data_IF_673437518983
#
_entry.id   IF_673437518983
#
_cell.length_a   1.000
_cell.length_b   1.000
_cell.length_c   1.000
_cell.angle_alpha   90.00
_cell.angle_beta   90.00
_cell.angle_gamma   90.00
#
_symmetry.space_group_name_H-M   'P 1'
#
loop_
_entity.id
_entity.type
_entity.pdbx_description
1 polymer ?
#
# COMPACT_ATOMS: atom_id res chain seq x y z
N UNK A 1 -20.00 15.60 -9.56
CA UNK A 1 -18.41 15.16 -8.37
C UNK A 1 -16.88 15.13 -9.34
N UNK A 2 -16.08 15.42 -8.12
CA UNK A 2 -14.49 15.70 -8.50
C UNK A 2 -14.07 14.14 -8.25
N UNK A 3 -15.02 13.23 -9.12
CA UNK A 3 -14.07 12.19 -8.57
C UNK A 3 -14.49 11.44 -10.35
N UNK A 4 -13.96 11.13 -10.85
CA UNK A 4 -14.20 9.85 -12.29
C UNK A 4 -13.98 8.71 -12.08
N UNK A 5 -15.47 8.05 -11.75
CA UNK A 5 -14.99 6.07 -12.16
C UNK A 5 -14.13 5.71 -13.15
N UNK A 6 -13.03 4.64 -13.00
CA UNK A 6 -12.13 4.30 -13.76
C UNK A 6 -12.56 3.07 -14.06
N UNK A 7 -12.97 2.58 -15.30
CA UNK A 7 -13.21 1.15 -15.44
C UNK A 7 -11.58 -0.07 -15.12
N UNK A 8 -12.67 -0.97 -14.44
CA UNK A 8 -11.53 -2.02 -13.81
C UNK A 8 -12.04 -2.34 -12.54
N UNK A 9 -11.33 -3.34 -11.58
CA UNK A 9 -11.43 -3.72 -10.24
C UNK A 9 -9.69 -3.84 -10.05
N UNK A 10 -10.04 -2.85 -8.61
CA UNK A 10 -8.48 -3.60 -7.75
C UNK A 10 -8.59 -3.53 -6.64
N UNK A 11 -7.95 -3.94 -5.58
CA UNK A 11 -7.91 -3.83 -4.37
C UNK A 11 -6.98 -3.52 -3.65
N UNK A 12 -5.62 -2.74 -4.62
CA UNK A 12 -4.87 -1.82 -4.07
C UNK A 12 -4.22 -1.08 -5.32
N UNK A 13 -3.58 0.13 -5.39
CA UNK A 13 -3.15 0.43 -6.34
C UNK A 13 -1.67 1.25 -5.66
N UNK A 14 -0.84 2.13 -6.44
CA UNK A 14 0.25 2.94 -6.50
C UNK A 14 0.15 3.83 -7.56
N UNK A 15 0.70 5.02 -7.55
CA UNK A 15 0.67 5.98 -8.65
C UNK A 15 2.34 6.88 -8.82
N UNK A 16 3.19 6.60 -9.79
CA UNK A 16 3.94 7.53 -10.09
C UNK A 16 3.59 8.87 -10.78
N UNK A 17 4.88 9.51 -11.27
CA UNK A 17 4.17 10.74 -11.96
C UNK A 17 4.01 9.99 -13.63
N UNK A 18 3.40 11.36 -14.42
CA UNK A 18 2.45 10.82 -15.29
C UNK A 18 1.21 10.01 -15.23
N UNK A 19 0.61 9.38 -14.09
CA UNK A 19 -0.28 8.83 -13.97
C UNK A 19 0.13 7.40 -14.44
N UNK A 20 1.63 7.09 -14.14
CA UNK A 20 1.44 5.76 -13.88
C UNK A 20 1.39 5.43 -12.84
N UNK A 21 0.21 4.12 -13.02
CA UNK A 21 -0.60 3.64 -12.22
C UNK A 21 -0.64 2.36 -11.86
N UNK A 22 -0.54 1.80 -10.92
CA UNK A 22 -0.23 0.18 -10.98
C UNK A 22 -0.97 -0.30 -9.83
N UNK A 23 -1.81 -1.47 -10.49
CA UNK A 23 -3.05 -1.89 -9.50
C UNK A 23 -2.57 -3.20 -9.38
N UNK A 24 -3.59 -3.91 -8.03
CA UNK A 24 -3.46 -5.47 -8.06
C UNK A 24 -5.20 -5.67 -7.54
N UNK A 25 -5.39 -7.03 -8.62
CA UNK A 25 -7.08 -7.19 -8.02
C UNK A 25 -6.59 -8.03 -6.40
N UNK A 26 -8.39 -8.71 -6.73
CA UNK A 26 -8.90 -9.52 -5.71
C UNK A 26 -7.82 -10.80 -5.40
N UNK A 27 -7.57 -11.60 -7.05
CA UNK A 27 -6.90 -12.46 -7.47
C UNK A 27 -5.82 -12.12 -7.59
N UNK A 28 -5.02 -11.05 -6.93
CA UNK A 28 -3.55 -10.74 -7.06
C UNK A 28 -2.93 -10.28 -8.60
N UNK A 29 -3.72 -10.57 -9.31
CA UNK A 29 -3.12 -10.15 -10.71
C UNK A 29 -2.63 -8.60 -10.64
N UNK A 30 -1.49 -8.58 -11.49
CA UNK A 30 -1.66 -7.12 -11.49
C UNK A 30 -1.52 -6.64 -13.01
N UNK A 31 -1.52 -5.20 -12.61
CA UNK A 31 -2.07 -4.50 -14.01
C UNK A 31 -1.67 -3.15 -13.85
N UNK A 32 -0.78 -2.67 -15.33
CA UNK A 32 -0.75 -1.53 -15.46
C UNK A 32 -1.54 -0.27 -15.88
N UNK A 33 -2.14 1.01 -15.93
CA UNK A 33 -3.17 1.61 -17.02
C UNK A 33 -2.31 1.80 -18.00
N UNK A 34 -2.72 2.10 -19.00
CA UNK A 34 -2.33 2.62 -20.46
C UNK A 34 -2.58 3.82 -20.83
N UNK A 35 -3.47 4.97 -19.67
CA UNK A 35 -4.08 6.24 -19.81
C UNK A 35 -5.22 5.97 -20.75
N UNK A 36 -5.85 4.12 -21.27
CA UNK A 36 -7.13 4.15 -21.74
C UNK A 36 -7.65 2.70 -20.92
N UNK A 37 -7.05 1.82 -20.84
CA UNK A 37 -7.31 0.62 -20.21
C UNK A 37 -6.57 0.00 -19.33
N UNK A 38 -6.58 -1.13 -18.48
CA UNK A 38 -5.53 -1.90 -18.20
C UNK A 38 -4.84 -2.90 -18.58
N UNK A 39 -3.47 -2.62 -18.86
CA UNK A 39 -2.87 -4.02 -19.15
C UNK A 39 -2.53 -4.86 -18.02
N UNK A 40 -2.68 -6.18 -18.25
CA UNK A 40 -1.91 -7.06 -17.43
C UNK A 40 -0.57 -7.94 -17.28
N UNK A 41 0.07 -7.52 -16.11
CA UNK A 41 1.62 -7.73 -16.31
C UNK A 41 1.85 -9.22 -15.32
N UNK A 42 2.37 -10.45 -16.24
CA UNK A 42 2.36 -11.23 -15.44
C UNK A 42 2.69 -11.41 -14.40
N UNK A 43 2.23 -12.02 -13.07
CA UNK A 43 3.40 -11.77 -11.86
C UNK A 43 1.60 -12.19 -11.17
N UNK A 44 2.37 -12.18 -9.68
CA UNK A 44 0.97 -12.04 -8.53
C UNK A 44 1.38 -11.50 -7.39
N UNK A 45 1.09 -10.26 -7.34
CA UNK A 45 1.22 -9.62 -5.75
C UNK A 45 0.11 -8.97 -5.08
N UNK A 46 0.43 -8.88 -3.86
CA UNK A 46 -0.90 -8.13 -3.02
C UNK A 46 -0.25 -7.04 -3.17
N UNK A 47 0.99 -6.31 -2.50
CA UNK A 47 0.97 -4.80 -2.38
C UNK A 47 1.67 -4.46 -3.65
N UNK A 48 1.51 -3.51 -4.43
CA UNK A 48 2.81 -2.46 -5.66
C UNK A 48 2.85 -1.20 -4.95
N UNK A 49 4.23 -1.11 -4.95
CA UNK A 49 4.80 0.70 -5.05
C UNK A 49 5.33 1.13 -5.98
N UNK A 50 5.21 2.10 -6.56
CA UNK A 50 5.27 3.34 -7.67
C UNK A 50 6.46 4.05 -7.93
N UNK A 51 7.36 4.28 -7.80
CA UNK A 51 8.03 5.61 -8.16
C UNK A 51 8.11 6.70 -8.61
N UNK A 52 8.39 7.90 -8.79
CA UNK A 52 8.15 9.15 -9.55
C UNK A 52 9.17 9.04 -10.81
N UNK A 53 9.72 8.17 -10.46
CA UNK A 53 10.95 7.52 -11.79
C UNK A 53 10.77 6.20 -12.64
N UNK A 54 9.34 5.65 -12.34
CA UNK A 54 8.76 4.39 -12.84
C UNK A 54 9.28 3.54 -12.36
N UNK A 55 10.16 3.54 -11.40
CA UNK A 55 9.93 1.96 -10.41
C UNK A 55 9.57 1.38 -9.62
N UNK A 56 9.49 -0.23 -10.40
CA UNK A 56 7.93 -0.47 -9.82
C UNK A 56 8.58 -1.73 -8.89
N UNK A 57 8.08 -2.38 -7.34
CA UNK A 57 8.01 -3.40 -6.84
C UNK A 57 6.95 -3.73 -5.97
N UNK A 58 7.17 -4.89 -6.09
CA UNK A 58 6.06 -5.87 -5.59
C UNK A 58 6.50 -6.77 -4.33
N UNK A 59 5.39 -6.96 -3.88
CA UNK A 59 5.43 -8.46 -2.80
C UNK A 59 4.31 -8.96 -2.84
N UNK A 60 4.28 -10.31 -2.76
CA UNK A 60 3.39 -11.15 -3.00
C UNK A 60 2.69 -12.13 -1.57
N UNK A 61 1.71 -12.93 -1.72
CA UNK A 61 0.77 -13.26 -0.59
C UNK A 61 2.26 -14.66 0.78
N UNK A 62 3.50 -14.97 -0.14
CA UNK A 62 4.70 -15.76 0.45
C UNK A 62 5.32 -14.32 1.01
N UNK A 63 5.18 -13.26 1.19
CA UNK A 63 6.17 -12.40 1.88
C UNK A 63 7.25 -11.93 0.89
N UNK A 64 7.24 -12.67 -0.49
CA UNK A 64 8.44 -11.98 -1.51
C UNK A 64 8.35 -11.29 -2.00
N UNK A 65 9.40 -10.54 -1.94
CA UNK A 65 9.75 -8.93 -2.77
C UNK A 65 10.46 -9.40 -4.43
N UNK A 66 9.65 -8.42 -5.84
CA UNK A 66 10.07 -8.63 -6.77
C UNK A 66 10.12 -7.00 -7.29
N UNK A 67 11.67 -6.48 -7.76
CA UNK A 67 11.02 -5.76 -8.83
C UNK A 67 11.18 -5.29 -10.04
N UNK A 68 10.21 -4.97 -10.90
CA UNK A 68 10.44 -5.08 -12.24
C UNK A 68 11.34 -4.49 -12.88
N UNK A 69 12.06 -5.33 -13.77
CA UNK A 69 13.19 -4.99 -14.80
C UNK A 69 12.92 -4.54 -16.19
N UNK A 70 11.61 -3.86 -16.38
CA UNK A 70 10.80 -3.71 -18.10
C UNK A 70 10.84 -4.90 -18.55
N UNK A 71 10.86 -6.09 -18.28
CA UNK A 71 10.42 -7.37 -19.27
C UNK A 71 9.82 -8.53 -18.13
N UNK A 72 10.37 -8.17 -17.20
CA UNK A 72 9.75 -9.73 -15.91
C UNK A 72 10.75 -8.91 -14.53
N UNK A 73 10.13 -9.79 -13.76
CA UNK A 73 10.15 -9.70 -11.90
C UNK A 73 11.50 -10.08 -11.46
N UNK A 74 12.23 -9.28 -11.35
CA UNK A 74 13.56 -9.52 -10.52
C UNK A 74 13.50 -9.90 -9.11
N UNK A 75 13.64 -11.42 -8.18
CA UNK A 75 13.14 -11.30 -7.54
C UNK A 75 14.37 -11.00 -6.09
N UNK A 76 13.97 -10.30 -4.75
CA UNK A 76 15.25 -9.41 -3.97
C UNK A 76 14.62 -10.03 -2.78
N UNK A 77 16.36 -10.54 -2.51
CA UNK A 77 16.20 -11.12 -1.01
C UNK A 77 15.26 -10.42 0.07
N UNK A 78 14.64 -11.00 1.01
CA UNK A 78 13.75 -10.09 1.94
C UNK A 78 12.37 -10.82 2.13
N UNK A 79 11.89 -10.09 2.94
CA UNK A 79 10.17 -10.77 3.18
C UNK A 79 9.29 -9.59 4.14
N UNK A 80 8.44 -8.96 3.02
CA UNK A 80 7.58 -8.13 3.04
C UNK A 80 6.07 -8.30 3.02
N UNK A 81 5.45 -7.37 3.86
CA UNK A 81 3.76 -7.47 3.45
C UNK A 81 3.64 -6.25 3.08
N UNK A 82 4.06 -4.75 2.71
CA UNK A 82 3.63 -4.05 2.39
C UNK A 82 5.19 -3.26 2.11
N UNK A 83 5.26 -2.87 0.40
CA UNK A 83 6.32 -1.46 0.29
C UNK A 83 6.14 -0.60 -0.39
N UNK A 84 6.79 0.90 -0.33
CA UNK A 84 6.54 1.96 -0.86
C UNK A 84 7.79 2.15 -1.84
N UNK A 85 7.95 2.69 -2.98
CA UNK A 85 8.67 3.11 -3.46
C UNK A 85 8.88 4.98 -4.27
N UNK A 86 9.87 5.52 -3.50
CA UNK A 86 9.50 6.94 -4.23
C UNK A 86 10.38 6.95 -5.44
N UNK A 87 11.27 6.45 -5.71
CA UNK A 87 12.32 6.25 -6.80
C UNK A 87 13.51 5.31 -6.91
N UNK A 88 14.41 4.98 -7.88
CA UNK A 88 14.95 4.33 -7.35
C UNK A 88 15.93 4.12 -6.28
N UNK A 89 16.19 5.25 -5.64
CA UNK A 89 16.51 4.86 -4.02
C UNK A 89 16.35 5.00 -3.11
N UNK A 90 14.79 5.24 -3.45
CA UNK A 90 13.77 5.42 -2.56
C UNK A 90 13.00 4.03 -1.90
N UNK A 91 13.52 3.05 -1.09
CA UNK A 91 12.61 1.64 -1.27
C UNK A 91 12.66 1.42 0.25
N UNK A 92 11.18 1.93 0.54
CA UNK A 92 10.53 1.30 2.37
C UNK A 92 9.60 0.39 2.24
N UNK A 93 9.75 -0.31 3.17
CA UNK A 93 8.11 -1.71 3.22
C UNK A 93 8.35 -2.03 5.18
N UNK A 94 7.39 -2.38 5.21
CA UNK A 94 6.91 -3.12 6.68
C UNK A 94 6.99 -4.82 6.35
N UNK A 95 7.61 -5.67 7.58
CA UNK A 95 7.06 -6.90 7.33
C UNK A 95 5.91 -7.31 8.19
N UNK A 96 5.46 -9.05 8.30
CA UNK A 96 4.49 -9.44 9.04
C UNK A 96 4.31 -9.04 10.46
N UNK A 97 5.62 -8.40 10.98
CA UNK A 97 6.16 -8.50 12.58
C UNK A 97 5.63 -6.67 12.70
N UNK A 98 5.26 -5.71 11.60
CA UNK A 98 5.20 -4.72 11.53
C UNK A 98 6.78 -4.26 11.53
N UNK A 99 7.52 -4.62 11.79
CA UNK A 99 9.30 -4.02 11.51
C UNK A 99 9.28 -3.22 10.17
N UNK A 100 9.98 -2.03 10.10
CA UNK A 100 10.22 -1.20 9.03
C UNK A 100 11.43 -1.27 8.71
N UNK A 101 11.45 -1.46 7.18
CA UNK A 101 12.86 -1.34 6.43
C UNK A 101 13.14 -0.55 5.52
N UNK A 102 13.77 -0.04 5.15
CA UNK A 102 14.71 0.41 4.15
C UNK A 102 15.68 -0.12 3.46
N UNK A 103 15.44 -0.21 1.68
CA UNK A 103 16.55 -0.64 1.11
C UNK A 103 18.09 0.17 0.44
N UNK A 104 18.94 -0.28 1.32
CA UNK A 104 20.30 0.56 0.73
C UNK A 104 19.76 1.03 -0.66
N UNK A 105 20.58 2.41 -0.98
CA UNK A 105 20.61 2.48 -2.44
C UNK A 105 19.32 2.10 -3.43
N UNK A 106 18.45 1.67 -2.81
CA UNK A 106 17.46 1.11 -3.46
C UNK A 106 17.21 -0.54 -4.49
N UNK A 107 18.49 -0.40 -4.92
CA UNK A 107 20.03 -1.77 -5.36
C UNK A 107 18.82 -2.66 -4.96
N UNK A 108 18.46 -3.08 -6.55
CA UNK A 108 17.98 -4.79 -6.50
C UNK A 108 18.86 -5.75 -6.25
N UNK A 109 20.06 -5.73 -6.83
CA UNK A 109 21.09 -6.68 -6.70
C UNK A 109 21.67 -6.81 -5.06
N UNK A 110 22.50 -5.47 -5.26
CA UNK A 110 23.62 -5.11 -3.80
C UNK A 110 22.72 -4.73 -2.48
N UNK A 111 21.78 -4.20 -2.77
CA UNK A 111 20.99 -3.56 -1.77
C UNK A 111 21.17 -4.36 -0.19
N UNK A 112 20.90 -3.74 0.68
CA UNK A 112 20.82 -4.58 1.66
C UNK A 112 19.07 -4.22 2.68
N UNK A 113 18.61 -4.97 3.69
CA UNK A 113 17.39 -4.46 4.27
C UNK A 113 17.91 -3.97 5.39
N UNK A 114 17.83 -2.52 6.00
CA UNK A 114 18.18 -2.23 7.29
C UNK A 114 16.77 -1.57 7.78
N UNK A 115 16.86 -2.13 9.42
CA UNK A 115 15.94 -2.26 9.83
C UNK A 115 15.81 -0.43 10.41
N UNK A 116 14.84 -0.18 10.25
CA UNK A 116 14.60 1.32 10.94
C UNK A 116 13.45 1.36 12.43
N UNK A 117 14.40 1.58 13.72
CA UNK A 117 13.36 1.46 14.42
C UNK A 117 11.85 1.77 14.56
N UNK A 118 11.04 0.71 15.15
CA UNK A 118 9.38 1.81 15.23
C UNK A 118 8.70 0.19 14.58
N UNK A 119 7.53 0.36 14.59
CA UNK A 119 6.92 -0.99 14.42
C UNK A 119 5.56 -0.40 13.53
N UNK A 120 5.21 -0.56 12.29
CA UNK A 120 4.37 0.29 11.07
C UNK A 120 3.86 -1.09 10.65
N UNK A 121 2.55 -0.68 10.22
CA UNK A 121 1.38 -1.59 9.38
C UNK A 121 1.71 -1.07 8.07
N UNK A 122 2.00 0.35 7.93
CA UNK A 122 2.30 0.62 6.08
C UNK A 122 3.20 1.62 6.60
N UNK A 123 4.19 1.90 5.74
CA UNK A 123 5.21 2.92 5.58
C UNK A 123 5.04 3.29 4.10
N UNK A 124 5.50 4.97 3.78
CA UNK A 124 5.09 5.58 2.83
C UNK A 124 6.36 6.43 2.38
N UNK A 125 7.31 6.37 1.24
CA UNK A 125 8.20 6.85 0.83
C UNK A 125 8.34 7.66 -0.28
N UNK A 126 8.40 9.14 -0.58
CA UNK A 126 8.68 9.44 -1.66
C UNK A 126 10.26 10.01 -2.03
N UNK A 127 10.27 10.60 -3.51
CA UNK A 127 11.28 10.39 -4.43
C UNK A 127 12.64 11.73 -3.31
N UNK A 128 11.80 12.63 -3.08
CA UNK A 128 12.42 13.65 -1.73
C UNK A 128 13.11 13.09 -0.65
N UNK A 129 12.59 11.64 -0.07
CA UNK A 129 13.18 10.87 1.02
C UNK A 129 12.17 11.33 1.85
N UNK A 130 10.95 12.04 1.65
CA UNK A 130 9.92 12.10 3.00
C UNK A 130 9.48 10.66 3.22
N UNK A 131 9.46 10.46 4.24
CA UNK A 131 8.42 9.35 5.07
C UNK A 131 7.73 9.43 6.07
N UNK A 132 6.45 8.40 5.84
CA UNK A 132 5.36 8.70 6.53
C UNK A 132 4.85 7.11 7.02
N UNK A 133 4.68 7.23 8.36
CA UNK A 133 3.97 5.81 8.68
C UNK A 133 2.59 5.75 9.71
N UNK A 134 1.85 4.81 9.31
CA UNK A 134 1.05 4.58 10.14
C UNK A 134 1.30 3.52 10.91
N UNK A 135 0.83 3.38 12.50
CA UNK A 135 1.01 1.97 13.48
C UNK A 135 -0.22 1.32 13.47
N UNK A 136 -0.17 -0.13 13.90
CA UNK A 136 -1.53 -0.87 14.16
C UNK A 136 -2.29 -0.01 15.43
N UNK A 137 -1.74 1.28 15.91
CA UNK A 137 -2.92 1.87 16.95
C UNK A 137 -3.45 2.94 15.93
N UNK A 138 -3.22 2.94 14.65
CA UNK A 138 -3.61 3.97 13.76
C UNK A 138 -3.06 5.14 14.19
N UNK A 139 -2.43 5.01 14.80
CA UNK A 139 -1.03 6.58 14.62
C UNK A 139 -0.24 7.17 13.50
N UNK A 140 0.14 8.12 13.45
CA UNK A 140 0.61 8.67 12.01
C UNK A 140 2.08 9.37 12.87
N UNK A 141 3.18 8.53 12.19
CA UNK A 141 4.45 9.09 12.07
C UNK A 141 4.91 9.77 10.77
N UNK A 142 5.85 10.73 11.17
CA UNK A 142 6.69 11.18 10.49
C UNK A 142 8.10 11.03 10.53
N UNK A 143 8.88 10.22 9.91
CA UNK A 143 10.45 10.12 9.82
C UNK A 143 11.27 11.81 9.83
N UNK A 144 12.06 12.42 10.29
CA UNK A 144 12.92 13.24 10.40
C UNK A 144 14.28 12.87 9.63
N UNK A 145 14.48 11.69 9.68
CA UNK A 145 16.09 11.60 9.41
C UNK A 145 17.09 10.48 10.57
N UNK A 146 16.00 10.28 11.65
CA UNK A 146 16.83 9.88 13.19
C UNK A 146 15.53 9.27 13.58
N UNK A 147 14.25 9.38 13.98
CA UNK A 147 13.66 9.04 14.84
C UNK A 147 12.07 9.41 14.02
N UNK A 148 10.79 9.00 14.58
CA UNK A 148 9.46 9.52 14.30
C UNK A 148 9.29 9.90 15.26
N UNK A 149 8.86 11.10 14.01
CA UNK A 149 7.85 12.09 15.11
C UNK A 149 6.40 12.10 15.19
N UNK A 150 5.54 11.89 16.05
CA UNK A 150 4.03 11.71 16.14
C UNK A 150 3.25 12.91 15.26
N UNK A 151 2.14 12.69 14.60
CA UNK A 151 1.49 13.53 13.72
C UNK A 151 0.06 13.06 14.38
N UNK A 152 -0.48 13.81 15.20
CA UNK A 152 -1.72 14.10 15.72
C UNK A 152 -2.64 13.45 14.49
N UNK A 153 -3.92 12.65 14.65
CA UNK A 153 -4.88 12.23 14.23
C UNK A 153 -4.86 10.60 13.46
N UNK A 154 -5.64 10.01 13.00
CA UNK A 154 -5.63 8.56 12.91
C UNK A 154 -5.89 8.08 11.50
N UNK A 155 -5.22 7.51 11.19
CA UNK A 155 -5.18 6.20 9.48
C UNK A 155 -5.31 5.33 9.68
N UNK A 156 -5.67 4.39 8.37
CA UNK A 156 -5.93 3.05 8.59
C UNK A 156 -4.49 2.82 7.19
N UNK A 157 -4.32 3.93 6.41
CA UNK A 157 -3.22 4.01 5.54
C UNK A 157 -2.58 5.48 5.16
N UNK A 158 -1.08 5.41 4.41
CA UNK A 158 -0.82 6.98 4.36
C UNK A 158 -0.25 6.48 3.10
N UNK A 159 0.13 7.69 2.20
CA UNK A 159 0.77 7.99 1.16
C UNK A 159 1.40 9.17 0.87
N UNK A 160 2.90 9.09 0.65
CA UNK A 160 3.71 10.51 0.19
C UNK A 160 4.32 10.16 -1.17
N UNK A 161 3.93 11.48 -1.38
CA UNK A 161 5.04 11.35 -3.05
C UNK A 161 5.62 12.65 -3.22
N UNK A 162 5.92 13.72 -1.83
CA UNK A 162 6.33 14.64 -1.74
C UNK A 162 5.80 15.37 -0.12
N UNK A 163 7.43 15.82 0.44
CA UNK A 163 6.76 16.58 1.38
C UNK A 163 5.31 17.71 1.35
N UNK A 164 5.03 17.85 -0.01
CA UNK A 164 3.18 18.93 -0.20
C UNK A 164 2.36 17.76 -0.42
N UNK A 165 3.10 16.41 -0.83
CA UNK A 165 1.75 15.23 -1.21
C UNK A 165 1.64 14.65 -0.14
N UNK A 166 0.83 14.75 0.85
CA UNK A 166 0.71 13.67 1.69
C UNK A 166 -0.78 13.49 1.84
N UNK A 167 -1.43 11.62 1.15
CA UNK A 167 -2.61 11.55 1.34
C UNK A 167 -2.75 10.36 2.17
N UNK A 168 -4.41 9.85 3.03
CA UNK A 168 -4.41 8.81 3.78
C UNK A 168 -5.61 8.75 4.01
N UNK A 169 -6.14 7.27 4.31
CA UNK A 169 -7.50 6.59 4.68
C UNK A 169 -7.57 7.28 6.01
N UNK A 170 -8.52 7.63 6.43
CA UNK A 170 -8.73 7.99 7.69
C UNK A 170 -9.91 6.50 8.00
N UNK A 171 -10.18 6.47 9.85
CA UNK A 171 -10.71 5.17 10.54
C UNK A 171 -12.21 5.17 9.69
N UNK A 172 -12.87 6.23 8.90
CA UNK A 172 -13.90 6.11 8.86
C UNK A 172 -13.91 5.84 6.83
N UNK A 173 -13.22 5.81 6.51
CA UNK A 173 -12.76 5.62 5.17
C UNK A 173 -13.06 6.79 4.38
N UNK A 174 -13.03 8.00 4.85
CA UNK A 174 -12.62 9.36 4.34
C UNK A 174 -11.06 9.59 4.19
N UNK A 175 -11.30 10.35 2.70
CA UNK A 175 -9.83 10.80 2.03
C UNK A 175 -9.22 12.20 2.80
N UNK A 176 -8.14 11.97 3.13
CA UNK A 176 -7.48 12.89 4.02
C UNK A 176 -6.28 13.41 3.44
N UNK A 177 -6.15 15.12 2.88
CA UNK A 177 -5.09 15.41 2.62
C UNK A 177 -4.13 15.95 3.84
N UNK A 178 -3.20 15.73 4.08
CA UNK A 178 -2.11 17.00 4.98
C UNK A 178 -1.70 17.84 4.73
N UNK A 179 -2.29 19.50 4.83
CA UNK A 179 -1.44 20.57 4.24
C UNK A 179 -1.34 21.27 5.27
N UNK A 180 -0.28 22.30 5.16
CA UNK A 180 0.17 23.30 6.36
C UNK A 180 -0.46 22.96 7.89
N UNK A 181 0.25 21.72 8.11
CA UNK A 181 0.10 21.39 9.52
C UNK A 181 -1.11 20.50 9.70
N UNK A 182 -2.39 20.49 8.74
CA UNK A 182 -3.54 20.21 9.02
C UNK A 182 -4.25 18.97 8.75
N UNK A 183 -5.13 18.11 8.76
CA UNK A 183 -5.43 16.90 7.79
C UNK A 183 -7.10 17.40 7.64
N UNK A 184 -7.09 17.62 5.98
CA UNK A 184 -8.26 18.25 5.16
C UNK A 184 -8.68 17.10 4.61
N UNK A 185 -10.15 16.92 4.73
CA UNK A 185 -10.59 15.73 4.14
C UNK A 185 -11.60 16.34 2.56
N UNK A 186 -11.01 15.25 1.67
CA UNK A 186 -12.09 15.44 0.25
C UNK A 186 -12.94 14.69 0.54
N UNK A 187 -14.37 15.65 0.16
CA UNK A 187 -15.81 15.57 -0.03
C UNK A 187 -16.59 14.40 -0.75
N UNK A 188 -17.62 13.88 -0.59
CA UNK A 188 -18.22 13.10 -1.41
C UNK A 188 -17.76 11.88 -1.71
N UNK A 189 -16.75 10.67 -0.97
CA UNK A 189 -15.99 9.92 -1.47
C UNK A 189 -15.21 9.31 -0.26
N UNK A 190 -15.73 7.85 -0.17
CA UNK A 190 -14.93 7.14 1.05
C UNK A 190 -14.30 6.27 -0.18
N UNK A 191 -12.75 5.62 0.55
CA UNK A 191 -12.31 4.83 0.25
C UNK A 191 -11.31 4.12 1.04
N UNK A 192 -10.97 2.55 0.42
CA UNK A 192 -10.14 1.72 1.10
C UNK A 192 -8.98 1.74 1.17
N UNK A 193 -8.64 2.25 -0.25
CA UNK A 193 -7.32 2.33 -0.75
C UNK A 193 -6.74 3.88 -1.83
N UNK A 194 -6.19 4.67 -1.10
CA UNK A 194 -5.52 5.79 -2.07
C UNK A 194 -3.64 5.72 -2.35
N UNK A 195 -3.57 6.54 -3.57
CA UNK A 195 -2.21 6.99 -3.86
C UNK A 195 -2.20 8.22 -4.57
N UNK A 196 -0.70 8.88 -4.00
CA UNK A 196 -1.23 10.44 -5.17
C UNK A 196 0.43 10.69 -5.50
N UNK A 197 0.45 11.37 -6.79
CA UNK A 197 1.77 11.53 -7.24
C UNK A 197 2.61 12.65 -6.90
N UNK A 198 3.57 13.05 -7.11
CA UNK A 198 4.11 14.09 -6.84
C UNK A 198 3.42 15.35 -8.06
N UNK A 199 2.90 14.92 -8.61
CA UNK A 199 1.95 16.14 -9.34
C UNK A 199 0.87 16.04 -9.61
N UNK A 200 0.52 15.60 -8.38
CA UNK A 200 -0.89 15.09 -7.35
C UNK A 200 -2.23 14.77 -8.25
N UNK A 201 -1.64 13.39 -8.97
CA UNK A 201 -2.68 12.72 -9.55
C UNK A 201 -2.92 11.83 -8.69
N UNK A 202 -3.88 12.20 -7.64
CA UNK A 202 -4.86 11.19 -7.20
C UNK A 202 -5.69 10.29 -7.49
N UNK A 203 -5.17 8.97 -7.03
CA UNK A 203 -6.21 7.69 -7.14
C UNK A 203 -6.52 6.94 -6.33
N UNK A 204 -7.62 6.34 -6.04
CA UNK A 204 -7.99 5.70 -5.08
C UNK A 204 -9.31 3.99 -5.39
N UNK A 205 -9.35 3.61 -4.44
CA UNK A 205 -10.31 2.53 -4.66
C UNK A 205 -11.47 2.38 -3.65
N UNK A 206 -12.51 2.19 -3.86
CA UNK A 206 -13.94 1.99 -2.76
C UNK A 206 -14.14 0.27 -2.48
N UNK A 207 -14.92 0.15 -1.17
CA UNK A 207 -15.05 -1.04 -0.76
C UNK A 207 -15.77 -1.89 -1.84
N UNK A 208 -15.86 -1.94 -2.97
CA UNK A 208 -16.48 -2.34 -4.33
C UNK A 208 -15.81 -2.88 -4.89
N UNK A 209 -14.51 -2.37 -4.76
CA UNK A 209 -13.35 -2.57 -5.69
C UNK A 209 -13.05 -1.62 -6.82
N UNK A 210 -14.18 -0.66 -7.23
CA UNK A 210 -13.93 0.49 -8.01
C UNK A 210 -12.96 1.20 -8.02
N UNK A 211 -12.82 1.83 -9.03
CA UNK A 211 -11.67 2.41 -9.15
C UNK A 211 -12.29 3.96 -9.55
N UNK A 212 -11.03 5.23 -8.98
CA UNK A 212 -11.56 6.45 -9.07
C UNK A 212 -10.30 7.16 -9.18
N UNK A 213 -10.33 8.17 -10.13
CA UNK A 213 -9.57 9.04 -9.97
C UNK A 213 -9.78 10.79 -9.86
N UNK A 214 -9.30 11.01 -9.04
CA UNK A 214 -10.00 12.18 -8.43
C UNK A 214 -9.60 13.67 -9.64
N UNK A 215 -10.52 14.61 -10.24
CA UNK A 215 -10.39 15.72 -11.24
C UNK A 215 -10.99 17.04 -10.47
N UNK A 216 -10.11 17.72 -10.04
CA UNK A 216 -10.24 19.18 -9.89
C UNK A 216 -11.07 19.56 -10.53
N UNK A 217 -12.52 20.75 -9.64
CA UNK A 217 -12.98 21.46 -10.18
C UNK A 217 -12.74 22.95 -9.54
N UNK A 218 -12.54 23.59 -10.62
CA UNK A 218 -12.52 25.23 -10.88
C UNK A 218 -13.25 25.99 -9.76
N UNK A 219 -14.18 25.59 -9.32
CA UNK A 219 -15.17 26.64 -8.92
C UNK A 219 -15.07 26.45 -7.56
N UNK A 220 -14.75 24.57 -6.91
CA UNK A 220 -14.90 25.23 -5.14
C UNK A 220 -13.62 24.20 -4.70
N UNK A 221 -13.57 24.66 -3.51
CA UNK A 221 -12.04 23.97 -3.11
C UNK A 221 -13.52 21.83 -2.49
N UNK A 222 -12.19 21.02 -2.72
CA UNK A 222 -12.41 19.98 -2.67
C UNK A 222 -12.34 19.63 -1.07
N UNK A 223 -11.49 20.54 -0.12
CA UNK A 223 -11.58 20.24 0.86
C UNK A 223 -11.91 20.76 1.91
N UNK A 224 -12.65 19.98 3.24
CA UNK A 224 -12.76 20.78 4.29
C UNK A 224 -11.71 20.49 5.51
N UNK A 225 -12.00 21.27 6.39
CA UNK A 225 -11.58 21.12 7.95
C UNK A 225 -11.49 20.12 8.54
N UNK A 226 -11.31 19.12 8.90
CA UNK A 226 -11.41 18.25 10.10
C UNK A 226 -11.39 18.53 11.30
N UNK A 227 -12.22 18.02 12.05
CA UNK A 227 -12.70 18.92 13.45
C UNK A 227 -11.63 18.69 14.64
N UNK A 228 -10.62 18.40 14.51
CA UNK A 228 -9.65 17.96 15.11
C UNK A 228 -8.42 18.86 14.58
N UNK A 229 -7.43 19.67 14.87
CA UNK A 229 -5.94 20.21 14.14
C UNK A 229 -5.31 18.78 15.12
N UNK A 230 -4.27 18.67 14.18
CA UNK A 230 -3.42 17.57 14.72
C UNK A 230 -2.53 18.52 15.47
N UNK A 231 -2.31 17.74 17.19
CA UNK A 231 -1.51 18.66 17.54
C UNK A 231 -0.15 17.74 17.44
N UNK A 232 1.30 18.15 17.14
CA UNK A 232 2.28 17.71 17.65
C UNK A 232 2.60 17.04 18.94
N UNK A 233 2.97 15.92 19.41
CA UNK A 233 3.55 15.48 20.29
C UNK A 233 4.64 15.42 20.40
N UNK A 234 5.18 14.82 21.34
CA UNK A 234 6.50 15.12 21.55
C UNK A 234 7.39 13.62 20.78
N UNK A 235 8.74 13.93 20.74
CA UNK A 235 9.35 12.86 20.03
C UNK A 235 9.02 11.50 20.92
N UNK A 236 8.58 10.05 19.62
CA UNK A 236 8.69 9.05 20.56
C UNK A 236 9.87 8.22 20.71
N UNK A 237 10.66 8.38 20.74
CA UNK A 237 11.71 7.33 20.95
C UNK A 237 11.09 5.60 21.11
N UNK A 238 10.28 4.89 19.79
CA UNK A 238 9.69 3.59 19.60
C UNK A 238 11.52 3.11 20.15
N UNK A 239 11.52 2.28 21.20
CA UNK A 239 12.33 1.56 21.56
C UNK A 239 12.69 -0.19 20.51
N UNK A 240 13.74 -0.23 20.06
CA UNK A 240 13.73 -1.23 19.61
C UNK A 240 13.60 -2.56 20.39
N UNK A 241 12.61 -2.98 20.22
CA UNK A 241 12.15 -4.35 20.01
C UNK A 241 13.34 -5.17 19.53
N UNK A 242 14.02 -6.13 20.32
CA UNK A 242 15.03 -6.53 20.14
C UNK A 242 16.80 -6.03 19.70
N UNK A 243 17.65 -6.43 20.39
CA UNK A 243 19.03 -5.89 20.10
C UNK A 243 19.79 -6.13 18.69
N UNK A 244 19.88 -5.74 17.99
CA UNK A 244 21.08 -5.26 16.39
C UNK A 244 21.74 -6.73 16.58
N UNK A 245 21.32 -7.95 16.36
CA UNK A 245 21.62 -9.37 15.88
C UNK A 245 21.72 -9.05 14.63
N UNK A 246 22.98 -8.80 13.83
CA UNK A 246 23.14 -8.95 12.57
C UNK A 246 22.38 -10.32 11.41
N UNK A 247 21.26 -10.68 10.84
CA UNK A 247 21.12 -11.49 10.35
C UNK A 247 22.06 -11.89 9.20
N UNK A 248 23.25 -12.06 9.65
CA UNK A 248 24.02 -12.94 8.15
C UNK A 248 23.29 -14.12 7.92
N UNK A 249 22.69 -14.53 6.41
CA UNK A 249 21.95 -15.36 5.89
C UNK A 249 23.09 -16.42 5.64
N UNK A 250 22.83 -17.47 6.66
CA UNK A 250 23.62 -19.01 5.67
C UNK A 250 22.69 -19.94 6.50
N UNK A 251 22.21 -20.42 4.87
CA UNK A 251 21.11 -21.80 5.12
C UNK A 251 22.07 -23.12 5.60
N UNK A 252 21.21 -23.92 6.36
CA UNK A 252 21.86 -24.98 6.14
C UNK A 252 20.40 -26.15 7.23
N UNK A 253 19.79 -27.30 6.77
CA UNK A 253 18.78 -28.18 7.25
C UNK A 253 19.24 -28.61 8.46
N UNK A 254 18.02 -29.13 8.66
CA UNK A 254 18.24 -30.83 9.94
C UNK A 254 18.39 -30.28 11.21
N UNK A 255 17.02 -30.28 12.39
CA UNK A 255 17.47 -30.90 13.96
C UNK A 255 16.41 -30.52 14.88
N UNK A 256 15.08 -30.87 15.09
CA UNK A 256 14.28 -31.23 16.00
C UNK A 256 13.79 -30.46 17.06
N UNK A 257 12.16 -29.70 16.90
CA UNK A 257 12.09 -29.59 18.59
C UNK A 257 10.64 -29.20 18.76
N UNK A 258 10.15 -31.02 18.79
CA UNK A 258 9.11 -30.87 19.03
C UNK A 258 8.62 -29.98 20.55
N UNK A 259 7.90 -28.92 20.38
CA UNK A 259 6.80 -28.67 21.88
C UNK A 259 5.63 -28.32 20.97
N UNK A 260 4.62 -29.49 21.55
CA UNK A 260 3.28 -29.16 21.58
C UNK A 260 2.94 -28.44 23.04
N UNK A 261 2.15 -27.26 22.47
CA UNK A 261 1.49 -26.81 23.15
C UNK A 261 0.20 -26.06 22.57
N UNK A 262 -1.17 -26.82 22.90
CA UNK A 262 -2.24 -26.69 21.94
C UNK A 262 -3.05 -25.46 22.59
N UNK A 263 -3.29 -24.40 21.38
CA UNK A 263 -4.68 -23.94 21.31
C UNK A 263 -5.21 -23.43 19.87
N UNK A 264 -6.30 -24.25 19.43
CA UNK A 264 -7.59 -24.14 18.22
C UNK A 264 -7.30 -22.70 16.75
N UNK A 265 -6.85 -22.97 16.41
CA UNK A 265 -6.49 -22.50 14.61
C UNK A 265 -8.62 -22.10 14.63
N UNK A 266 -8.22 -20.62 14.77
CA UNK A 266 -9.70 -20.62 14.15
C UNK A 266 -9.71 -20.29 13.08
N UNK A 267 -10.38 -21.18 11.78
CA UNK A 267 -10.62 -20.52 10.64
C UNK A 267 -11.56 -19.62 10.49
N UNK A 268 -10.75 -18.53 10.07
CA UNK A 268 -11.52 -17.51 9.78
C UNK A 268 -12.25 -17.40 8.10
N UNK A 269 -13.10 -17.91 8.26
CA UNK A 269 -13.95 -18.78 6.69
C UNK A 269 -14.82 -16.66 6.52
N UNK A 270 -14.10 -16.06 5.07
CA UNK A 270 -15.38 -14.57 5.30
C UNK A 270 -15.92 -15.21 4.20
N UNK A 271 -17.04 -14.93 4.49
CA UNK A 271 -18.90 -15.58 4.01
C UNK A 271 -18.61 -14.32 2.20
N UNK A 272 -19.10 -15.35 1.55
CA UNK A 272 -18.97 -14.78 0.34
C UNK A 272 -20.58 -14.80 0.59
N UNK A 273 -21.28 -13.80 0.19
CA UNK A 273 -22.37 -13.25 -0.19
C UNK A 273 -23.03 -13.88 -1.51
N UNK A 274 -23.24 -15.37 -1.90
CA UNK A 274 -23.86 -15.65 -3.28
C UNK A 274 -24.93 -14.67 -3.27
N UNK A 275 -24.51 -13.99 -4.46
CA UNK A 275 -25.66 -13.19 -5.48
C UNK A 275 -26.65 -14.24 -5.99
N UNK A 276 -27.61 -14.63 -6.35
CA UNK A 276 -28.47 -15.16 -6.57
C UNK A 276 -28.15 -14.98 -8.57
N UNK A 277 -27.72 -15.62 -9.65
CA UNK A 277 -28.61 -15.76 -10.66
C UNK A 277 -29.89 -16.11 -11.13
N UNK A 278 -30.38 -15.51 -11.78
CA UNK A 278 -31.65 -16.62 -12.12
C UNK A 278 -31.64 -17.47 -13.56
N UNK A 279 -32.28 -18.60 -13.04
CA UNK A 279 -32.14 -19.79 -13.78
C UNK A 279 -33.16 -19.11 -15.08
N UNK A 280 -32.53 -19.26 -15.83
CA UNK A 280 -32.90 -19.86 -17.01
C UNK A 280 -33.63 -20.72 -17.53
N UNK A 281 -35.39 -21.47 -17.56
CA UNK A 281 -35.91 -22.46 -18.10
C UNK A 281 -35.71 -22.59 -19.31
N UNK A 282 -35.61 -23.94 -20.31
CA UNK A 282 -35.89 -24.31 -21.21
C UNK A 282 -34.85 -24.54 -22.36
N UNK A 283 -34.85 -25.70 -22.89
CA UNK A 283 -35.28 -26.70 -24.16
C UNK A 283 -34.49 -28.11 -23.88
N UNK A 284 -35.73 -28.49 -24.17
CA UNK A 284 -35.32 -30.22 -23.51
C UNK A 284 -35.45 -30.75 -25.45
N UNK A 285 -34.58 -31.53 -25.45
CA UNK A 285 -34.77 -32.75 -26.20
C UNK A 285 -35.07 -32.73 -27.91
N UNK A 286 -34.01 -33.09 -28.42
CA UNK A 286 -34.65 -34.22 -29.75
C UNK A 286 -33.03 -35.37 -29.96
N UNK A 287 -33.08 -35.85 -30.30
CA UNK A 287 -32.74 -37.57 -30.45
C UNK A 287 -32.91 -38.09 -31.57
N UNK A 288 -31.68 -38.23 -32.33
CA UNK A 288 -31.17 -39.13 -33.62
C UNK A 288 -32.55 -39.31 -34.38
N UNK A 289 -32.23 -38.76 -35.91
CA UNK A 289 -31.86 -39.84 -37.14
C UNK A 289 -30.70 -39.63 -37.47
#
# INVERSE_FOLDING_TARGET
MSWKKIDGILTQLAVGRDNNVWGINFKDEIFQYTGQTWRNIEGLAVNVGVGADGTVWVVNRFDQIFAWNGIGWTNVPGALVQISVGDKSQVWGVNRADNVFYRTNGDVLNGTWVQVPGLLINVSVASDGTVWGVSRNRDIFKWNGKDWIQIGGKLKQIYTSSESSVVGIGINNNVLQYKDGQWLQYKDIILENVAISIDNNLWGIDSMEEIYMFQPNSTTSPLTPTSTSPTTSSTVTINPGYPAGAIIGLSVGLGLALIICGATILFIIRRYKKTKFPEVSGFSEVVRQ
#
